data_IF_037277027731
#
_entry.id   IF_037277027731
#
_cell.length_a   1.000
_cell.length_b   1.000
_cell.length_c   1.000
_cell.angle_alpha   90.00
_cell.angle_beta   90.00
_cell.angle_gamma   90.00
#
_symmetry.space_group_name_H-M   'P 1'
#
loop_
_entity.id
_entity.type
_entity.pdbx_description
1 polymer ?
#
# COMPACT_ATOMS: atom_id res chain seq x y z
N UNK A 1 -1.22 89.40 -26.72
CA UNK A 1 -2.03 87.81 -27.00
C UNK A 1 -1.55 87.22 -26.43
N UNK A 2 -2.55 87.23 -25.59
CA UNK A 2 -2.32 86.00 -25.02
C UNK A 2 -2.52 84.72 -24.75
N UNK A 3 -2.80 83.24 -24.99
CA UNK A 3 -3.07 82.45 -25.23
C UNK A 3 -3.11 81.41 -23.68
N UNK A 4 -4.18 80.96 -23.48
CA UNK A 4 -3.90 80.62 -22.13
C UNK A 4 -3.37 79.33 -21.60
N UNK A 5 -2.49 79.65 -20.57
CA UNK A 5 -1.68 78.37 -20.17
C UNK A 5 -2.61 77.41 -19.00
N UNK A 6 -3.84 78.05 -18.97
CA UNK A 6 -5.34 77.74 -18.17
C UNK A 6 -5.47 76.15 -18.29
N UNK A 7 -6.10 76.28 -19.51
CA UNK A 7 -6.37 74.83 -20.75
C UNK A 7 -5.44 73.81 -20.34
N UNK A 8 -4.60 73.81 -20.46
CA UNK A 8 -3.19 72.94 -20.35
C UNK A 8 -3.23 72.18 -19.66
N UNK A 9 -3.44 72.86 -18.11
CA UNK A 9 -3.03 72.20 -17.20
C UNK A 9 -4.18 71.43 -16.58
N UNK A 10 -5.30 71.76 -16.93
CA UNK A 10 -6.88 70.76 -16.47
C UNK A 10 -6.43 69.95 -17.32
N UNK A 11 -6.43 69.88 -18.77
CA UNK A 11 -5.90 68.69 -19.49
C UNK A 11 -5.49 67.73 -18.75
N UNK A 12 -4.20 68.30 -18.31
CA UNK A 12 -3.33 66.78 -17.75
C UNK A 12 -3.41 66.63 -16.49
N UNK A 13 -4.36 67.50 -15.47
CA UNK A 13 -4.83 66.97 -14.34
C UNK A 13 -6.00 66.34 -13.90
N UNK A 14 -6.57 65.83 -15.48
CA UNK A 14 -7.91 64.72 -16.16
C UNK A 14 -7.04 63.32 -16.25
N UNK A 15 -6.11 63.56 -16.75
CA UNK A 15 -5.29 62.33 -17.33
C UNK A 15 -4.79 61.70 -16.54
N UNK A 16 -4.47 62.10 -14.88
CA UNK A 16 -3.60 61.86 -14.31
C UNK A 16 -4.59 61.00 -12.88
N UNK A 17 -5.65 60.90 -13.07
CA UNK A 17 -6.45 60.25 -12.01
C UNK A 17 -7.11 59.19 -12.29
N UNK A 18 -7.34 58.60 -13.82
CA UNK A 18 -7.86 57.39 -14.14
C UNK A 18 -7.15 56.00 -13.78
N UNK A 19 -5.68 56.31 -14.21
CA UNK A 19 -4.88 55.07 -14.37
C UNK A 19 -4.69 54.37 -13.16
N UNK A 20 -4.47 54.67 -12.36
CA UNK A 20 -4.43 54.05 -10.53
C UNK A 20 -5.51 53.53 -10.08
N UNK A 21 -6.17 53.61 -10.24
CA UNK A 21 -7.77 53.23 -9.75
C UNK A 21 -8.21 51.86 -11.34
N UNK A 22 -7.76 51.92 -12.38
CA UNK A 22 -7.66 50.47 -13.37
C UNK A 22 -7.17 49.50 -12.97
N UNK A 23 -5.82 50.48 -12.41
CA UNK A 23 -5.03 48.90 -12.01
C UNK A 23 -5.21 48.56 -10.76
N UNK A 24 -5.22 49.19 -9.71
CA UNK A 24 -6.31 48.62 -8.48
C UNK A 24 -7.35 47.86 -8.90
N UNK A 25 -8.12 48.09 -9.74
CA UNK A 25 -9.23 47.19 -9.90
C UNK A 25 -8.40 46.06 -10.48
N UNK A 26 -8.08 46.04 -11.68
CA UNK A 26 -7.44 44.81 -12.29
C UNK A 26 -6.39 43.80 -11.16
N UNK A 27 -5.68 44.29 -10.54
CA UNK A 27 -4.98 43.67 -9.50
C UNK A 27 -6.29 43.04 -8.29
N UNK A 28 -6.64 43.85 -8.03
CA UNK A 28 -8.24 42.89 -7.12
C UNK A 28 -9.02 42.19 -7.54
N UNK A 29 -9.47 42.13 -8.82
CA UNK A 29 -9.73 41.41 -10.27
C UNK A 29 -9.01 39.75 -9.86
N UNK A 30 -7.57 40.32 -10.46
CA UNK A 30 -6.82 38.95 -9.98
C UNK A 30 -6.46 38.12 -9.29
N UNK A 31 -6.75 38.78 -7.70
CA UNK A 31 -6.62 38.61 -5.94
C UNK A 31 -7.60 37.73 -5.97
N UNK A 32 -9.26 37.99 -6.70
CA UNK A 32 -10.26 37.30 -6.35
C UNK A 32 -10.15 36.08 -7.43
N UNK A 33 -9.40 35.75 -7.96
CA UNK A 33 -9.48 35.00 -9.69
C UNK A 33 -8.83 33.51 -8.57
N UNK A 34 -7.53 34.62 -8.26
CA UNK A 34 -6.14 33.25 -7.32
C UNK A 34 -7.28 32.98 -5.80
N UNK A 35 -8.08 33.81 -5.50
CA UNK A 35 -8.30 32.75 -3.72
C UNK A 35 -9.75 32.13 -4.23
N UNK A 36 -10.53 31.88 -5.11
CA UNK A 36 -11.44 31.35 -6.00
C UNK A 36 -10.79 29.71 -6.17
N UNK A 37 -9.85 29.94 -6.68
CA UNK A 37 -8.73 28.63 -7.37
C UNK A 37 -8.43 27.61 -6.02
N UNK A 38 -8.30 27.97 -5.23
CA UNK A 38 -7.83 27.85 -3.61
C UNK A 38 -8.89 27.11 -3.03
N UNK A 39 -10.44 27.72 -3.17
CA UNK A 39 -11.48 27.17 -2.52
C UNK A 39 -11.79 25.83 -3.24
N UNK A 40 -11.63 25.80 -3.95
CA UNK A 40 -12.70 24.71 -5.04
C UNK A 40 -11.68 23.24 -4.68
N UNK A 41 -10.40 22.95 -3.88
CA UNK A 41 -10.20 21.60 -3.84
C UNK A 41 -10.17 21.36 -2.26
N UNK A 42 -11.58 20.94 -1.91
CA UNK A 42 -11.78 19.92 -0.52
C UNK A 42 -11.92 18.86 -1.29
N UNK A 43 -10.54 17.90 -1.49
CA UNK A 43 -10.04 16.61 -1.55
C UNK A 43 -11.00 15.97 -0.54
N UNK A 44 -11.95 15.09 -1.38
CA UNK A 44 -12.67 14.49 -0.22
C UNK A 44 -11.77 13.44 -0.27
N UNK A 45 -11.73 13.36 1.55
CA UNK A 45 -10.27 12.27 1.81
C UNK A 45 -11.22 11.08 1.19
N UNK A 46 -11.04 10.31 0.00
CA UNK A 46 -11.09 8.59 -0.18
C UNK A 46 -10.31 8.00 0.63
N UNK A 47 -10.49 7.82 1.55
CA UNK A 47 -9.59 6.60 2.15
C UNK A 47 -9.38 5.53 0.81
N UNK A 48 -8.35 5.56 0.09
CA UNK A 48 -8.27 4.43 -0.58
C UNK A 48 -7.63 3.42 -0.01
N UNK A 49 -8.29 2.48 0.38
CA UNK A 49 -8.11 0.63 0.85
C UNK A 49 -7.65 0.15 -0.42
N UNK A 50 -6.42 -0.66 -0.97
CA UNK A 50 -5.64 -1.13 -1.45
C UNK A 50 -6.15 -2.65 -1.02
N UNK A 51 -5.94 -3.55 -1.85
CA UNK A 51 -5.44 -4.92 -1.41
C UNK A 51 -4.98 -5.78 -2.57
N UNK A 52 -3.92 -6.60 -2.11
CA UNK A 52 -3.33 -7.36 -3.14
C UNK A 52 -3.12 -8.69 -2.87
N UNK A 53 -3.30 -9.55 -4.21
CA UNK A 53 -3.37 -10.75 -4.06
C UNK A 53 -1.85 -11.47 -4.39
N UNK A 54 -1.08 -11.87 -3.78
CA UNK A 54 0.72 -12.03 -4.18
C UNK A 54 1.10 -13.50 -4.14
N UNK A 55 0.99 -14.79 -5.91
CA UNK A 55 2.02 -15.66 -5.41
C UNK A 55 3.54 -15.53 -5.41
N UNK A 56 4.19 -15.69 -3.92
CA UNK A 56 5.93 -15.29 -3.98
C UNK A 56 6.30 -16.50 -4.00
N UNK A 57 5.78 -17.56 -4.66
CA UNK A 57 7.06 -18.34 -5.28
C UNK A 57 7.36 -19.38 -4.48
N UNK A 58 7.21 -20.22 -3.54
CA UNK A 58 8.05 -21.08 -2.69
C UNK A 58 8.67 -19.92 -1.73
N UNK A 59 8.08 -19.04 -0.83
CA UNK A 59 9.33 -18.29 0.08
C UNK A 59 9.36 -18.80 1.08
N UNK A 60 11.05 -19.82 1.34
CA UNK A 60 11.04 -20.78 2.06
C UNK A 60 12.57 -19.88 2.73
N UNK A 61 12.90 -20.01 4.23
CA UNK A 61 14.15 -20.07 4.58
C UNK A 61 14.94 -20.95 4.59
N UNK A 62 16.00 -20.79 5.24
CA UNK A 62 16.86 -22.23 4.79
C UNK A 62 17.37 -22.68 5.42
N UNK A 63 16.35 -23.40 6.86
CA UNK A 63 16.51 -24.34 7.86
C UNK A 63 15.17 -25.24 7.56
N UNK A 64 15.95 -26.83 7.64
CA UNK A 64 14.78 -27.99 7.68
C UNK A 64 13.89 -27.73 8.48
N UNK A 65 12.81 -27.49 8.11
CA UNK A 65 11.80 -28.17 9.06
C UNK A 65 11.47 -29.75 8.65
N UNK A 66 11.73 -30.35 10.17
CA UNK A 66 11.88 -32.07 10.27
C UNK A 66 10.42 -32.68 9.76
N UNK A 67 8.95 -32.17 9.77
CA UNK A 67 7.74 -32.85 9.53
C UNK A 67 7.53 -32.50 8.09
N UNK A 68 8.32 -31.68 6.98
CA UNK A 68 8.17 -31.08 5.39
C UNK A 68 8.99 -31.73 4.84
N UNK A 69 8.71 -31.64 3.51
CA UNK A 69 9.81 -32.05 2.41
C UNK A 69 10.11 -30.90 1.91
N UNK A 70 11.05 -30.31 2.75
CA UNK A 70 11.44 -28.86 1.94
C UNK A 70 13.09 -29.04 1.64
N UNK A 71 13.73 -30.32 1.46
CA UNK A 71 14.44 -30.44 1.28
C UNK A 71 15.59 -29.63 -0.11
N UNK A 72 14.55 -29.13 -1.11
CA UNK A 72 15.22 -27.80 -1.90
C UNK A 72 16.12 -26.76 -1.50
N UNK A 73 14.98 -26.98 -0.78
CA UNK A 73 15.41 -25.10 0.30
C UNK A 73 16.44 -24.90 1.09
N UNK A 74 17.52 -25.96 1.08
CA UNK A 74 18.87 -26.65 1.93
C UNK A 74 19.98 -25.69 0.90
N UNK A 75 20.66 -25.47 2.30
CA UNK A 75 22.19 -24.59 1.22
C UNK A 75 23.29 -26.21 0.44
N UNK A 76 22.74 -27.14 0.97
CA UNK A 76 23.29 -28.53 0.28
C UNK A 76 22.51 -29.35 -0.82
N UNK A 77 21.31 -28.37 -1.13
CA UNK A 77 20.38 -29.16 -2.16
C UNK A 77 20.74 -28.33 -3.20
N UNK A 78 20.78 -29.43 -4.43
CA UNK A 78 20.58 -28.27 -6.05
C UNK A 78 20.65 -27.15 -6.20
N UNK A 79 19.27 -26.62 -5.28
CA UNK A 79 19.36 -25.41 -5.35
C UNK A 79 20.59 -24.48 -4.64
N UNK A 80 21.15 -24.68 -4.05
CA UNK A 80 22.01 -24.13 -3.26
C UNK A 80 21.29 -22.96 -2.41
N UNK A 81 20.23 -23.51 -1.55
CA UNK A 81 19.70 -22.14 -1.09
C UNK A 81 20.02 -21.96 0.43
N UNK A 82 20.48 -20.94 0.24
CA UNK A 82 21.37 -19.94 1.50
C UNK A 82 20.79 -19.04 1.76
N UNK A 83 21.49 -18.38 2.86
CA UNK A 83 20.46 -17.33 3.58
C UNK A 83 20.95 -15.98 2.67
N UNK A 84 21.68 -15.95 2.00
CA UNK A 84 21.94 -14.95 0.85
C UNK A 84 20.65 -14.89 -0.21
N UNK A 85 20.55 -16.44 -0.99
CA UNK A 85 19.55 -16.08 -1.19
C UNK A 85 18.54 -16.07 -1.10
N UNK A 86 17.77 -16.63 0.11
CA UNK A 86 16.66 -15.94 0.71
C UNK A 86 16.77 -14.59 1.56
N UNK A 87 17.29 -13.77 1.62
CA UNK A 87 17.64 -12.54 1.83
C UNK A 87 16.79 -11.73 0.48
N UNK A 88 17.90 -12.32 -0.53
CA UNK A 88 17.62 -11.17 -1.50
C UNK A 88 15.97 -11.64 -2.53
N UNK A 89 15.83 -12.82 -1.94
CA UNK A 89 14.34 -13.11 -2.38
C UNK A 89 12.96 -12.66 -1.35
N UNK A 90 13.25 -12.51 -0.32
CA UNK A 90 12.76 -11.58 0.84
C UNK A 90 12.30 -10.30 0.44
N UNK A 91 13.63 -9.60 0.08
CA UNK A 91 14.01 -7.91 -0.26
C UNK A 91 13.06 -8.02 -2.04
N UNK A 92 13.15 -8.82 -2.45
CA UNK A 92 12.23 -8.68 -4.02
C UNK A 92 11.23 -8.55 -3.87
N UNK A 93 10.29 -9.69 -2.92
CA UNK A 93 8.87 -9.87 -2.32
C UNK A 93 8.56 -7.92 -1.42
N UNK A 94 9.42 -7.82 -0.68
CA UNK A 94 8.49 -6.96 -0.30
C UNK A 94 9.07 -5.36 -1.11
N UNK A 95 10.06 -5.72 -2.19
CA UNK A 95 9.67 -4.16 -2.68
C UNK A 95 8.66 -4.19 -4.04
N UNK A 96 8.38 -5.66 -4.05
CA UNK A 96 6.88 -5.80 -5.35
C UNK A 96 5.63 -4.91 -4.30
N UNK A 97 5.57 -5.68 -3.16
CA UNK A 97 4.40 -5.13 -2.14
C UNK A 97 4.50 -4.06 -2.14
N UNK A 98 5.73 -2.75 -1.69
CA UNK A 98 5.80 -1.30 -1.16
C UNK A 98 5.28 -0.81 -3.28
N UNK A 99 5.96 -1.41 -4.07
CA UNK A 99 5.67 -0.45 -5.49
C UNK A 99 4.09 -0.64 -5.99
N UNK A 100 3.08 -1.64 -5.79
CA UNK A 100 2.45 -2.27 -6.06
C UNK A 100 1.51 -0.89 -4.86
N UNK A 101 1.84 -0.47 -4.08
CA UNK A 101 1.11 0.49 -3.01
C UNK A 101 1.16 1.82 -3.71
N UNK A 102 2.28 2.07 -4.83
CA UNK A 102 2.51 3.74 -5.01
C UNK A 102 2.93 4.08 -4.03
N UNK A 103 2.12 5.38 -3.44
CA UNK A 103 2.54 6.24 -2.07
C UNK A 103 1.85 6.04 -1.21
N UNK A 104 1.28 4.83 -1.05
CA UNK A 104 1.45 3.67 0.52
C UNK A 104 0.79 2.67 0.32
N UNK A 105 1.78 1.67 1.07
CA UNK A 105 1.13 0.29 0.67
C UNK A 105 0.03 -0.72 0.83
N UNK A 106 -0.44 -1.04 0.30
CA UNK A 106 -1.44 -2.27 0.34
C UNK A 106 -1.91 -2.40 2.02
N UNK A 107 -3.43 -1.90 1.93
CA UNK A 107 -3.65 -1.83 3.32
C UNK A 107 -3.82 -3.95 4.01
N UNK A 108 -4.35 -4.54 2.88
CA UNK A 108 -3.89 -5.72 2.82
C UNK A 108 -3.43 -6.76 2.10
N UNK A 109 -2.57 -7.61 1.99
CA UNK A 109 -2.04 -8.45 1.15
C UNK A 109 -1.74 -9.99 1.45
N UNK A 110 -2.60 -10.47 0.85
CA UNK A 110 -2.56 -11.79 0.22
C UNK A 110 -1.54 -12.46 -0.32
N UNK A 111 -0.99 -13.39 0.69
CA UNK A 111 0.31 -14.45 0.22
C UNK A 111 -0.20 -15.43 -0.25
N UNK A 112 0.53 -16.05 -1.26
CA UNK A 112 0.62 -17.69 -1.39
C UNK A 112 1.76 -18.22 -1.35
N UNK A 113 1.73 -19.50 -1.21
CA UNK A 113 3.43 -20.31 -0.84
C UNK A 113 4.48 -19.37 0.30
N UNK A 114 4.00 -19.25 1.17
CA UNK A 114 4.82 -18.85 2.25
C UNK A 114 5.06 -19.96 3.34
N UNK A 115 5.86 -20.26 3.77
CA UNK A 115 6.89 -21.62 4.70
C UNK A 115 6.37 -21.07 6.00
N UNK A 116 6.44 -20.47 6.70
CA UNK A 116 6.49 -20.43 8.37
C UNK A 116 6.48 -18.86 8.74
N UNK A 117 5.73 -18.96 10.25
CA UNK A 117 5.93 -17.47 10.68
C UNK A 117 7.53 -16.66 10.90
N UNK A 118 8.48 -17.29 10.63
CA UNK A 118 9.38 -17.08 10.93
C UNK A 118 10.17 -15.98 9.88
N UNK A 119 9.74 -16.62 8.43
CA UNK A 119 9.99 -15.97 6.85
C UNK A 119 8.33 -14.50 7.12
N UNK A 120 7.50 -14.99 7.67
CA UNK A 120 6.27 -13.77 7.80
C UNK A 120 7.11 -12.67 8.59
N UNK A 121 7.53 -13.22 9.87
CA UNK A 121 8.59 -12.03 10.26
C UNK A 121 9.66 -11.22 10.09
N UNK A 122 10.58 -12.48 9.07
CA UNK A 122 11.74 -11.73 8.81
C UNK A 122 11.04 -10.26 7.49
N UNK A 123 9.97 -11.18 6.78
CA UNK A 123 9.06 -10.11 5.90
C UNK A 123 8.92 -8.60 6.16
N UNK A 124 8.13 -8.75 7.44
CA UNK A 124 7.48 -7.59 8.05
C UNK A 124 8.95 -6.92 9.02
N UNK A 125 9.64 -7.74 9.59
CA UNK A 125 10.50 -6.81 10.44
C UNK A 125 11.93 -6.21 9.84
N UNK A 126 12.59 -7.23 8.70
CA UNK A 126 13.66 -7.26 8.71
C UNK A 126 14.21 -6.97 7.25
N UNK A 127 12.62 -6.33 6.33
CA UNK A 127 12.73 -5.88 5.66
C UNK A 127 12.14 -4.11 5.07
N UNK A 128 12.33 -3.65 3.84
CA UNK A 128 11.56 -2.42 3.84
C UNK A 128 10.12 -2.20 4.38
N UNK A 129 9.59 -3.37 4.31
CA UNK A 129 7.39 -3.39 5.09
C UNK A 129 7.81 -2.82 6.40
N UNK A 130 9.32 -2.98 7.02
CA UNK A 130 9.76 -2.77 8.45
C UNK A 130 8.67 -1.56 9.18
N UNK A 131 8.72 -0.12 7.99
CA UNK A 131 8.25 1.02 8.38
C UNK A 131 6.63 1.02 7.42
N UNK A 132 5.93 0.36 7.28
CA UNK A 132 4.51 -0.18 7.00
C UNK A 132 3.64 -0.79 8.23
N UNK A 133 4.73 -1.01 9.11
CA UNK A 133 3.72 -1.48 10.59
C UNK A 133 3.33 -3.00 10.15
N UNK A 134 2.98 -3.99 9.07
CA UNK A 134 2.10 -5.05 8.75
C UNK A 134 2.44 -6.23 10.06
N UNK A 135 1.11 -6.54 10.30
CA UNK A 135 0.94 -7.68 11.85
C UNK A 135 0.46 -9.08 10.35
N UNK A 136 0.39 -9.43 10.71
CA UNK A 136 -0.07 -10.88 9.84
C UNK A 136 -0.70 -12.23 10.89
N UNK A 137 -1.81 -12.71 9.76
CA UNK A 137 -2.53 -14.30 10.03
C UNK A 137 -1.66 -15.29 8.91
N UNK A 138 -1.38 -16.36 9.50
CA UNK A 138 -0.79 -17.41 8.46
C UNK A 138 -2.08 -18.83 8.92
N UNK A 139 -1.62 -19.69 7.81
CA UNK A 139 -2.34 -21.06 7.99
C UNK A 139 -1.30 -22.11 8.65
N UNK A 140 -1.28 -23.21 8.93
CA UNK A 140 -0.58 -24.42 9.29
C UNK A 140 -1.17 -25.50 8.54
N UNK A 141 -0.84 -25.46 7.56
CA UNK A 141 -0.86 -26.75 6.34
C UNK A 141 -0.61 -27.93 6.36
N UNK A 142 -1.68 -28.91 6.18
CA UNK A 142 -0.65 -30.40 6.13
C UNK A 142 -0.09 -30.94 4.72
N UNK A 143 -0.16 -29.18 4.01
CA UNK A 143 0.81 -29.38 2.76
C UNK A 143 1.96 -30.25 2.95
N UNK A 144 2.62 -31.42 2.15
CA UNK A 144 3.92 -31.71 2.70
C UNK A 144 4.87 -31.32 2.11
N UNK A 145 5.01 -30.23 1.59
CA UNK A 145 6.07 -29.65 1.37
C UNK A 145 5.84 -27.91 2.23
N UNK A 146 5.11 -28.16 2.53
CA UNK A 146 4.98 -27.03 4.40
C UNK A 146 4.85 -25.37 3.89
N UNK A 147 4.59 -25.39 2.62
CA UNK A 147 3.71 -24.42 1.66
C UNK A 147 2.15 -23.95 2.25
N UNK A 148 2.09 -22.54 2.96
CA UNK A 148 0.63 -22.18 3.32
C UNK A 148 0.41 -20.71 2.70
N UNK A 149 -0.57 -20.11 3.14
CA UNK A 149 -1.09 -18.90 2.99
C UNK A 149 -1.28 -17.77 4.22
N UNK A 150 -0.82 -16.83 3.99
CA UNK A 150 -0.80 -15.37 4.84
C UNK A 150 -2.19 -14.32 4.39
N UNK A 151 -2.02 -13.56 5.59
CA UNK A 151 -2.86 -12.08 5.21
C UNK A 151 -1.79 -11.01 5.87
N UNK A 152 -1.00 -10.23 5.00
CA UNK A 152 -0.50 -9.26 5.99
C UNK A 152 -1.20 -8.24 6.17
N UNK A 153 -1.64 -7.08 7.26
CA UNK A 153 -2.86 -6.17 6.95
C UNK A 153 -1.60 -5.03 8.08
N UNK A 154 -2.70 -3.49 7.89
CA UNK A 154 -2.03 -2.74 8.42
C UNK A 154 -2.76 -2.59 9.46
N UNK A 155 -2.70 -2.35 10.95
CA UNK A 155 -3.34 -2.02 11.71
C UNK A 155 -3.92 -0.88 12.12
N UNK A 156 -3.59 -0.01 11.09
CA UNK A 156 -4.13 1.13 11.33
C UNK A 156 -5.58 1.35 10.23
N UNK A 157 -5.36 0.44 9.52
CA UNK A 157 -6.56 0.50 8.14
C UNK A 157 -7.39 -0.63 8.34
N UNK A 158 -7.05 -1.67 8.78
CA UNK A 158 -7.75 -3.02 9.24
C UNK A 158 -7.20 -3.54 10.61
N UNK A 159 -8.74 -3.67 11.60
CA UNK A 159 -8.54 -3.76 12.84
C UNK A 159 -8.95 -5.78 12.65
N UNK A 160 -8.31 -6.37 13.08
CA UNK A 160 -8.15 -7.90 12.75
C UNK A 160 -9.24 -8.57 13.90
N UNK A 161 -10.51 -8.62 13.52
CA UNK A 161 -11.76 -9.59 14.75
C UNK A 161 -11.16 -11.13 14.70
N UNK A 162 -11.28 -12.00 13.78
CA UNK A 162 -10.97 -13.98 13.78
C UNK A 162 -10.25 -14.03 12.30
N UNK A 163 -9.54 -14.80 12.49
CA UNK A 163 -8.74 -15.58 11.63
C UNK A 163 -8.56 -16.80 12.28
N UNK A 164 -9.32 -17.76 10.88
CA UNK A 164 -9.32 -19.28 11.02
C UNK A 164 -8.87 -20.04 9.79
N UNK A 165 -8.72 -21.09 10.21
CA UNK A 165 -7.46 -21.62 9.01
C UNK A 165 -8.76 -23.26 8.21
N UNK A 166 -9.27 -23.57 7.50
CA UNK A 166 -10.08 -24.30 7.36
C UNK A 166 -9.10 -25.50 6.16
N UNK A 167 -9.27 -26.62 6.80
CA UNK A 167 -9.10 -28.20 5.88
C UNK A 167 -9.99 -27.90 4.92
N UNK A 168 -8.96 -28.38 3.59
CA UNK A 168 -10.10 -28.76 2.25
C UNK A 168 -10.16 -30.12 2.51
N UNK A 169 -11.70 -30.76 2.76
CA UNK A 169 -11.28 -31.99 2.73
C UNK A 169 -11.84 -32.67 1.47
N UNK A 170 -11.54 -33.98 1.14
CA UNK A 170 -10.64 -34.39 0.21
C UNK A 170 -12.33 -34.66 -1.20
N UNK A 171 -12.51 -33.28 -1.58
CA UNK A 171 -13.52 -33.53 -2.67
C UNK A 171 -12.62 -33.77 -4.01
N UNK A 172 -11.49 -34.06 -3.97
CA UNK A 172 -10.73 -34.49 -5.41
C UNK A 172 -10.20 -36.43 -5.13
N UNK A 173 -10.09 -36.85 -5.84
CA UNK A 173 -9.38 -38.25 -5.88
C UNK A 173 -7.85 -38.53 -5.39
N UNK A 174 -7.36 -37.33 -5.20
CA UNK A 174 -6.07 -37.27 -4.82
C UNK A 174 -5.80 -37.35 -3.29
N UNK A 175 -4.77 -38.48 -2.65
CA UNK A 175 -4.86 -38.41 -1.35
C UNK A 175 -3.88 -37.69 -0.38
N UNK A 176 -3.26 -36.52 -1.89
CA UNK A 176 -2.10 -35.65 -1.29
C UNK A 176 -3.16 -34.79 -0.53
N UNK A 177 -2.63 -34.38 0.59
CA UNK A 177 -2.62 -33.11 1.32
C UNK A 177 -2.92 -31.77 0.91
N UNK A 178 -3.31 -31.08 0.99
CA UNK A 178 -3.39 -29.73 0.27
C UNK A 178 -3.67 -28.22 1.29
N UNK A 179 -3.03 -27.09 0.73
CA UNK A 179 -3.35 -26.12 1.48
C UNK A 179 -4.52 -25.81 2.07
N UNK A 180 -4.89 -25.53 3.62
CA UNK A 180 -5.96 -24.67 3.93
C UNK A 180 -6.73 -23.68 3.38
N UNK A 181 -7.73 -23.38 3.53
CA UNK A 181 -8.14 -22.27 3.32
C UNK A 181 -7.97 -21.16 4.69
N UNK A 182 -7.41 -19.86 3.89
CA UNK A 182 -7.46 -18.84 5.20
C UNK A 182 -8.29 -17.62 5.27
N UNK A 183 -9.74 -17.76 6.39
CA UNK A 183 -10.61 -17.05 6.34
C UNK A 183 -10.46 -15.86 7.56
N UNK A 184 -10.08 -14.54 6.88
CA UNK A 184 -10.39 -13.45 8.24
C UNK A 184 -11.24 -12.52 8.16
N UNK A 185 -11.64 -12.15 9.37
CA UNK A 185 -12.70 -11.40 9.80
C UNK A 185 -11.80 -9.94 10.28
N UNK A 186 -12.47 -8.59 9.87
CA UNK A 186 -11.98 -7.84 10.37
C UNK A 186 -12.40 -6.27 9.86
N UNK A 187 -12.47 -5.17 10.46
CA UNK A 187 -13.36 -3.77 10.82
C UNK A 187 -12.05 -2.95 9.83
N UNK A 188 -12.90 -2.32 8.65
CA UNK A 188 -12.07 -1.37 8.18
C UNK A 188 -12.14 0.08 9.18
N UNK A 189 -11.32 1.14 8.74
CA UNK A 189 -11.75 2.55 9.44
C UNK A 189 -12.71 2.84 9.64
N UNK A 190 -13.52 2.81 8.41
CA UNK A 190 -15.40 3.27 8.13
C UNK A 190 -16.03 2.61 9.56
N UNK A 191 -15.70 1.13 10.03
CA UNK A 191 -16.14 0.70 10.66
C UNK A 191 -16.99 -0.35 9.97
N UNK A 192 -16.93 -0.53 8.43
CA UNK A 192 -17.68 -1.63 7.91
C UNK A 192 -16.54 -3.13 8.19
N UNK A 193 -17.17 -4.24 7.99
CA UNK A 193 -16.86 -5.13 8.54
C UNK A 193 -16.37 -5.93 6.86
N UNK A 194 -15.34 -6.54 7.06
CA UNK A 194 -14.85 -7.42 5.73
C UNK A 194 -14.37 -8.33 6.09
N UNK A 195 -14.33 -9.88 4.78
CA UNK A 195 -14.60 -11.17 5.11
C UNK A 195 -13.43 -11.15 3.82
N UNK A 196 -12.23 -11.99 4.46
CA UNK A 196 -11.64 -12.00 3.10
C UNK A 196 -10.82 -13.87 3.19
N UNK A 197 -11.00 -14.49 2.25
CA UNK A 197 -10.83 -15.57 1.82
C UNK A 197 -9.92 -15.83 1.05
N UNK A 198 -8.69 -16.80 1.21
CA UNK A 198 -7.39 -17.40 0.42
C UNK A 198 -6.94 -18.31 0.35
#
# INVERSE_FOLDING_TARGET
MDIPIRRYKEKMRSKKRSAPLLFISLYALTLLTITSSLYGQTKKDTLTFRVMGYNVENLFDCRHDTLKNDYEFLPDAVRHWNYSKYKKKLDAVARVIIAVGEWSPPALVALCEVENDSVLRDLTRYSVLREADYRYVITHSPDERGINVALLYQRGLFKLLSGQSYSVTKAHKSNRPTRNILHVSGLLLNKDTLDVLI
#
